data_IF_320336810916
#
_entry.id   IF_320336810916
#
_cell.length_a   1.000
_cell.length_b   1.000
_cell.length_c   1.000
_cell.angle_alpha   90.00
_cell.angle_beta   90.00
_cell.angle_gamma   90.00
#
_symmetry.space_group_name_H-M   'P 1'
#
loop_
_entity.id
_entity.type
_entity.pdbx_description
1 polymer ?
#
# COMPACT_ATOMS: atom_id res chain seq x y z
N UNK A 1 -5.76 -11.42 20.29
CA UNK A 1 -5.70 -11.78 18.35
C UNK A 1 -4.79 -10.43 17.44
N UNK A 2 -3.63 -11.03 17.00
CA UNK A 2 -2.92 -10.82 15.90
C UNK A 2 -3.64 -10.14 15.17
N UNK A 3 -3.84 -8.77 14.45
CA UNK A 3 -4.14 -8.06 13.22
C UNK A 3 -3.64 -9.37 11.67
N UNK A 4 -4.22 -9.50 11.17
CA UNK A 4 -3.84 -10.00 9.62
C UNK A 4 -3.55 -9.01 8.83
N UNK A 5 -2.52 -9.20 7.74
CA UNK A 5 -2.28 -7.98 6.70
C UNK A 5 -3.45 -8.31 6.07
N UNK A 6 -4.21 -7.17 5.53
CA UNK A 6 -5.47 -6.72 4.40
C UNK A 6 -5.02 -6.32 3.00
N UNK A 7 -5.34 -7.33 1.97
CA UNK A 7 -4.70 -6.85 0.59
C UNK A 7 -4.75 -5.02 0.45
N UNK A 8 -6.15 -4.64 0.41
CA UNK A 8 -6.55 -3.18 0.37
C UNK A 8 -5.38 -2.29 1.19
N UNK A 9 -4.91 -2.26 2.17
CA UNK A 9 -3.67 -1.52 2.80
C UNK A 9 -2.65 -1.92 1.40
N UNK A 10 -2.32 -2.71 0.96
CA UNK A 10 -0.79 -2.31 0.15
C UNK A 10 -1.33 -1.33 -0.76
N UNK A 11 -2.83 -0.94 -1.57
CA UNK A 11 -3.07 0.07 -2.01
C UNK A 11 -3.38 1.40 -1.05
N UNK A 12 -4.05 1.64 0.28
CA UNK A 12 -4.50 2.57 0.72
C UNK A 12 -3.10 3.27 1.46
N UNK A 13 -2.47 2.42 1.55
CA UNK A 13 -1.38 2.18 2.20
C UNK A 13 0.44 2.64 1.88
N UNK A 14 0.56 2.57 0.46
CA UNK A 14 1.35 2.57 -0.77
C UNK A 14 2.60 1.87 0.00
N UNK A 15 2.15 0.19 0.80
CA UNK A 15 3.09 -0.41 1.03
C UNK A 15 2.95 -1.83 0.07
N UNK A 16 3.79 -2.60 -0.05
CA UNK A 16 4.09 -3.92 -1.01
C UNK A 16 4.57 -5.03 0.35
N UNK A 17 4.04 -6.05 0.16
CA UNK A 17 4.67 -7.50 0.57
C UNK A 17 5.96 -7.48 -0.14
N UNK A 18 7.26 -7.86 1.06
CA UNK A 18 8.41 -8.34 0.94
C UNK A 18 8.82 -9.65 1.01
N UNK A 19 8.00 -9.90 2.01
CA UNK A 19 7.96 -11.75 2.62
C UNK A 19 6.94 -12.10 2.57
N UNK A 20 7.24 -13.14 2.77
CA UNK A 20 5.77 -14.43 3.16
C UNK A 20 6.49 -15.30 3.85
N UNK A 21 5.49 -16.26 4.77
CA UNK A 21 5.91 -17.51 5.28
C UNK A 21 5.49 -18.28 4.61
N UNK A 22 6.56 -19.62 4.63
CA UNK A 22 6.58 -20.30 3.31
C UNK A 22 5.40 -21.28 3.05
N UNK A 23 5.26 -21.79 4.41
CA UNK A 23 4.09 -22.73 4.15
C UNK A 23 2.53 -22.11 4.26
N UNK A 24 2.61 -21.28 4.69
CA UNK A 24 1.13 -20.66 4.93
C UNK A 24 0.64 -19.66 3.53
N UNK A 25 2.13 -19.43 3.10
CA UNK A 25 1.63 -18.23 2.20
C UNK A 25 1.53 -16.59 2.49
N UNK A 26 1.43 -16.79 4.18
CA UNK A 26 0.96 -15.24 4.98
C UNK A 26 1.92 -14.18 5.03
N UNK A 27 1.92 -12.99 4.34
CA UNK A 27 2.88 -11.70 4.90
C UNK A 27 3.35 -12.05 6.29
N UNK A 28 4.95 -11.73 6.03
CA UNK A 28 5.54 -11.77 7.29
C UNK A 28 6.35 -10.06 7.36
N UNK A 29 6.18 -9.55 6.11
CA UNK A 29 7.26 -8.21 6.11
C UNK A 29 6.33 -7.30 4.76
N UNK A 30 6.27 -6.14 5.42
CA UNK A 30 5.48 -5.07 4.07
C UNK A 30 6.72 -3.97 4.08
N UNK A 31 6.67 -3.39 2.83
CA UNK A 31 7.78 -2.01 2.95
C UNK A 31 6.87 -1.09 2.24
N UNK A 32 7.09 0.48 2.90
CA UNK A 32 7.34 1.03 2.27
C UNK A 32 7.27 1.99 0.99
N UNK A 33 6.32 1.90 -0.29
CA UNK A 33 6.88 2.04 -1.65
C UNK A 33 7.31 3.37 -2.05
N UNK A 34 7.23 4.25 -0.91
CA UNK A 34 7.56 6.00 -1.16
C UNK A 34 8.40 6.22 -0.19
N UNK A 35 8.91 5.11 0.13
CA UNK A 35 10.57 4.75 0.88
C UNK A 35 11.48 4.31 -0.51
N UNK A 36 10.89 3.22 -1.11
CA UNK A 36 11.70 2.90 -2.16
C UNK A 36 11.88 3.42 -3.34
N UNK A 37 10.68 4.04 -3.63
CA UNK A 37 10.67 5.01 -4.90
C UNK A 37 11.11 6.50 -4.82
N UNK A 38 11.10 6.74 -3.67
CA UNK A 38 11.47 8.31 -3.66
C UNK A 38 12.50 8.67 -2.31
N UNK A 39 13.37 10.05 -2.73
CA UNK A 39 14.21 10.07 -2.09
C UNK A 39 12.85 11.23 -0.47
N UNK A 40 12.98 11.11 0.59
CA UNK A 40 12.35 11.85 1.60
C UNK A 40 12.21 13.31 0.62
N UNK A 41 10.58 13.59 0.88
CA UNK A 41 10.37 14.83 0.97
C UNK A 41 10.80 15.93 1.85
N UNK A 42 11.50 16.70 1.34
CA UNK A 42 12.03 17.70 2.27
C UNK A 42 10.34 18.56 2.89
N UNK A 43 10.23 17.99 4.08
CA UNK A 43 9.27 18.99 4.34
C UNK A 43 9.83 20.20 5.19
N UNK A 44 8.82 21.16 4.35
CA UNK A 44 9.05 22.32 3.89
C UNK A 44 9.57 22.91 5.46
N UNK A 45 11.03 23.75 5.19
CA UNK A 45 11.55 24.41 6.54
C UNK A 45 12.72 23.24 7.01
N UNK A 46 12.24 22.16 6.94
CA UNK A 46 13.97 21.08 7.27
C UNK A 46 15.06 21.16 6.83
N UNK A 47 15.59 22.34 7.25
CA UNK A 47 17.92 22.57 6.96
C UNK A 47 18.21 21.29 7.85
N UNK A 48 18.58 20.46 7.01
CA UNK A 48 19.39 19.35 7.06
C UNK A 48 20.07 17.50 6.60
N UNK A 49 20.40 17.92 5.57
CA UNK A 49 21.28 16.31 5.22
C UNK A 49 20.23 15.76 4.75
N UNK A 50 20.77 15.47 2.99
CA UNK A 50 20.19 13.95 2.22
C UNK A 50 21.11 13.38 2.96
N UNK A 51 20.04 12.36 3.80
CA UNK A 51 20.65 11.02 4.06
C UNK A 51 19.56 10.17 3.02
N UNK A 52 20.18 8.81 2.36
CA UNK A 52 19.90 7.95 2.17
C UNK A 52 17.97 7.38 2.97
N UNK A 53 16.88 7.70 2.16
CA UNK A 53 15.98 7.32 3.25
C UNK A 53 15.98 5.46 3.34
N UNK A 54 16.46 4.77 4.52
CA UNK A 54 16.22 3.66 4.20
C UNK A 54 14.78 2.92 4.74
N UNK A 55 14.56 2.19 3.56
CA UNK A 55 12.99 1.85 3.42
C UNK A 55 12.69 1.05 4.40
N UNK A 56 11.87 1.47 5.22
CA UNK A 56 11.35 1.54 6.10
C UNK A 56 10.19 0.06 5.46
N UNK A 57 10.05 -0.84 6.92
CA UNK A 57 9.61 -2.21 6.79
C UNK A 57 8.71 -2.07 8.09
N UNK A 58 7.03 -2.98 7.59
CA UNK A 58 5.99 -2.99 8.63
C UNK A 58 5.95 -4.50 8.90
N UNK A 59 5.33 -5.41 10.00
CA UNK A 59 5.45 -6.47 10.80
C UNK A 59 4.36 -6.65 11.44
N UNK A 60 3.92 -7.94 11.40
CA UNK A 60 2.95 -8.35 12.67
C UNK A 60 3.50 -7.59 13.96
N UNK A 61 2.58 -7.56 14.85
CA UNK A 61 1.03 -7.45 14.48
C UNK A 61 0.72 -6.33 13.59
N UNK A 62 -0.17 -6.42 12.55
CA UNK A 62 -0.11 -5.60 11.64
C UNK A 62 -0.89 -4.34 12.03
N UNK A 63 -0.78 -3.39 12.44
CA UNK A 63 -0.96 -1.74 12.59
C UNK A 63 -1.15 -0.77 11.24
N UNK A 64 -2.12 -0.31 11.11
CA UNK A 64 -2.88 0.53 10.11
C UNK A 64 -2.31 2.02 10.25
N UNK A 65 -2.50 1.96 11.96
CA UNK A 65 -2.33 3.48 11.87
C UNK A 65 -1.12 3.76 12.10
N UNK A 66 0.22 2.52 11.99
CA UNK A 66 1.82 3.04 12.08
C UNK A 66 1.78 3.22 10.29
N UNK A 67 1.46 2.31 9.43
CA UNK A 67 1.51 2.45 7.81
C UNK A 67 1.49 3.92 7.77
N UNK A 68 0.13 4.76 8.21
CA UNK A 68 -0.72 5.69 8.01
C UNK A 68 0.44 7.03 8.50
N UNK A 69 0.51 6.71 9.83
CA UNK A 69 1.70 8.15 10.80
C UNK A 69 3.14 8.02 9.68
N UNK A 70 3.28 6.97 9.19
CA UNK A 70 4.56 7.28 8.72
C UNK A 70 4.67 7.64 7.36
N UNK A 71 3.42 7.45 6.56
CA UNK A 71 3.39 8.26 5.07
C UNK A 71 3.21 9.83 5.83
N UNK A 72 2.52 10.35 6.87
CA UNK A 72 2.50 11.21 6.82
C UNK A 72 3.41 12.17 7.08
N UNK A 73 4.23 11.37 7.71
CA UNK A 73 5.28 11.92 8.51
C UNK A 73 6.68 12.02 7.84
N UNK A 74 7.34 10.92 7.01
CA UNK A 74 8.22 11.37 6.37
C UNK A 74 7.80 10.88 4.63
N UNK A 75 6.74 10.86 3.94
CA UNK A 75 6.08 11.42 2.86
C UNK A 75 4.80 12.25 3.11
N UNK A 76 4.82 13.11 3.49
CA UNK A 76 3.37 14.19 3.96
C UNK A 76 3.26 14.85 2.15
N UNK A 77 3.92 15.22 1.52
CA UNK A 77 3.52 15.98 0.58
C UNK A 77 3.59 14.63 -0.54
N UNK A 78 3.51 13.75 -1.15
CA UNK A 78 3.91 12.48 -1.79
C UNK A 78 2.58 12.02 -1.40
N UNK A 79 2.14 11.41 -0.51
CA UNK A 79 1.16 10.57 0.75
C UNK A 79 -0.05 11.64 0.24
N UNK A 80 -0.23 13.14 0.16
CA UNK A 80 -1.03 13.91 -0.05
C UNK A 80 -1.44 13.58 -1.78
N UNK A 81 -0.77 13.78 -2.25
CA UNK A 81 -1.19 13.69 -3.99
C UNK A 81 -1.41 12.18 -4.16
N UNK A 82 -1.39 11.23 -3.70
CA UNK A 82 -1.40 9.65 -3.80
C UNK A 82 -3.13 9.24 -3.02
N UNK A 83 -3.20 9.97 -1.93
CA UNK A 83 -4.73 10.32 -1.36
C UNK A 83 -5.41 10.33 -2.69
N UNK A 84 -5.90 11.26 -3.12
CA UNK A 84 -6.34 12.10 -4.16
C UNK A 84 -6.80 10.97 -5.49
N UNK A 85 -5.72 9.99 -6.04
CA UNK A 85 -5.56 9.24 -6.88
C UNK A 85 -6.97 7.86 -7.01
N UNK A 86 -7.19 8.10 -8.25
CA UNK A 86 -8.09 6.08 -7.96
C UNK A 86 -7.22 5.47 -8.17
N UNK A 87 -7.64 4.14 -7.66
CA UNK A 87 -7.14 2.96 -7.67
C UNK A 87 -6.13 2.60 -8.74
N UNK A 88 -6.97 2.72 -10.00
CA UNK A 88 -5.77 2.61 -11.18
C UNK A 88 -4.77 3.41 -11.36
N UNK A 89 -4.96 4.79 -10.87
CA UNK A 89 -3.45 5.37 -11.02
C UNK A 89 -2.48 5.60 -9.69
N UNK A 90 -3.06 5.33 -8.68
CA UNK A 90 -2.42 4.67 -7.88
C UNK A 90 -0.96 3.04 -8.15
N UNK A 91 -2.17 2.10 -8.84
CA UNK A 91 -1.18 1.19 -9.37
C UNK A 91 -0.19 1.73 -10.39
N UNK A 92 -0.40 2.23 -11.01
CA UNK A 92 0.83 3.11 -12.14
C UNK A 92 1.49 4.34 -11.32
N UNK A 93 1.78 4.61 -9.88
CA UNK A 93 2.14 6.09 -9.49
C UNK A 93 3.57 5.64 -9.20
N UNK A 94 3.97 3.99 -8.75
CA UNK A 94 5.26 3.94 -8.95
C UNK A 94 5.99 2.91 -10.14
N UNK A 95 7.26 3.31 -10.19
CA UNK A 95 8.01 2.51 -11.50
C UNK A 95 7.85 1.28 -11.78
N UNK A 96 7.35 0.71 -12.55
CA UNK A 96 7.75 -0.83 -12.93
C UNK A 96 8.45 -1.96 -12.03
N UNK A 97 9.68 -1.48 -11.66
CA UNK A 97 10.12 -2.53 -10.47
C UNK A 97 9.63 -2.26 -9.51
N UNK A 98 8.90 -1.56 -9.14
CA UNK A 98 8.17 -1.72 -7.61
C UNK A 98 6.22 -2.44 -7.74
N UNK A 99 5.99 -3.51 -8.08
CA UNK A 99 4.96 -4.03 -7.80
C UNK A 99 3.76 -3.70 -6.26
N UNK A 100 3.18 -3.11 -6.38
CA UNK A 100 2.36 -2.83 -5.51
C UNK A 100 1.42 -4.76 -5.69
N UNK A 101 1.84 -5.82 -4.90
CA UNK A 101 1.29 -6.69 -4.47
C UNK A 101 0.14 -6.51 -3.86
N UNK A 102 -0.88 -6.23 -4.71
CA UNK A 102 -2.46 -6.46 -4.82
C UNK A 102 -2.91 -7.96 -5.35
N UNK A 103 -3.03 -8.93 -4.77
CA UNK A 103 -3.24 -10.25 -4.91
C UNK A 103 -5.34 -9.58 -5.21
N UNK A 104 -5.39 -9.16 -6.79
CA UNK A 104 -6.90 -8.84 -6.50
C UNK A 104 -8.00 -9.78 -6.06
N UNK A 105 -8.60 -9.81 -4.71
CA UNK A 105 -9.89 -11.19 -5.09
C UNK A 105 -10.20 -10.80 -6.55
N UNK A 106 -10.32 -12.13 -7.00
CA UNK A 106 -11.78 -12.14 -7.56
C UNK A 106 -12.95 -12.45 -6.69
N UNK A 107 -13.71 -11.44 -6.94
CA UNK A 107 -14.77 -11.12 -6.27
C UNK A 107 -15.84 -12.47 -7.53
N UNK A 108 -15.90 -13.62 -6.65
CA UNK A 108 -16.96 -14.17 -7.66
C UNK A 108 -18.32 -13.75 -7.61
N UNK A 109 -18.66 -13.60 -9.00
CA UNK A 109 -19.87 -13.48 -9.85
C UNK A 109 -21.00 -14.10 -8.62
N UNK A 110 -22.04 -12.98 -8.59
CA UNK A 110 -23.27 -12.89 -7.85
C UNK A 110 -24.12 -11.84 -8.84
N UNK A 111 -24.50 -12.03 -9.78
CA UNK A 111 -24.99 -11.25 -10.83
C UNK A 111 -26.86 -12.22 -10.79
N UNK A 112 -27.56 -12.08 -10.16
CA UNK A 112 -28.98 -13.11 -9.96
C UNK A 112 -29.67 -12.53 -11.01
N UNK A 113 -29.91 -13.19 -12.01
CA UNK A 113 -31.02 -12.56 -13.00
C UNK A 113 -32.09 -12.08 -12.54
N UNK A 114 -32.71 -11.07 -13.30
CA UNK A 114 -33.79 -10.51 -13.30
C UNK A 114 -34.48 -10.57 -14.04
N UNK A 115 -35.49 -10.30 -13.38
CA UNK A 115 -36.52 -11.72 -15.09
C UNK A 115 -37.32 -11.05 -15.90
N UNK A 116 -37.69 -11.60 -17.08
CA UNK A 116 -37.97 -11.64 -18.65
C UNK A 116 -39.55 -11.86 -18.23
N UNK A 117 -40.15 -10.38 -18.23
CA UNK A 117 -41.76 -10.21 -18.38
C UNK A 117 -42.48 -11.51 -20.15
N UNK A 118 -43.14 -12.18 -19.68
CA UNK A 118 -43.60 -12.49 -20.70
C UNK A 118 -45.36 -11.93 -20.62
N UNK A 119 -45.39 -11.27 -21.81
CA UNK A 119 -46.92 -11.01 -21.70
C UNK A 119 -47.23 -12.36 -22.59
#
# INVERSE_FOLDING_TARGET
>A
MSRTFRPGWALQFAVAIAECEPETGAPTKAVCLMCRSFKRDETEGAKRRKRKTKVHSFSPPWRPDNMRRHLEQQHALRYEEYKDLTDEEKCRFFPDDVVINTQPKVDDEAIQDIPVLRL
#
